data_IF_553132067913
#
_entry.id   IF_553132067913
#
_cell.length_a   1.000
_cell.length_b   1.000
_cell.length_c   1.000
_cell.angle_alpha   90.00
_cell.angle_beta   90.00
_cell.angle_gamma   90.00
#
_symmetry.space_group_name_H-M   'P 1'
#
loop_
_entity.id
_entity.type
_entity.pdbx_description
1 polymer ?
#
# COMPACT_ATOMS: atom_id res chain seq x y z
N UNK A 1 11.92 9.27 15.87
CA UNK A 1 12.08 9.30 17.33
C UNK A 1 12.06 8.70 18.49
N UNK A 2 10.09 8.74 18.22
CA UNK A 2 9.40 8.21 19.00
C UNK A 2 9.26 6.70 18.85
N UNK A 3 9.40 5.95 17.53
CA UNK A 3 9.61 4.70 17.61
C UNK A 3 10.52 4.27 17.85
N UNK A 4 12.03 4.63 17.87
CA UNK A 4 13.29 3.94 18.45
C UNK A 4 13.24 4.65 20.39
N UNK A 5 12.43 5.37 20.45
CA UNK A 5 12.40 5.83 22.17
C UNK A 5 11.31 4.78 22.90
N UNK A 6 10.32 4.34 22.02
CA UNK A 6 9.82 3.07 22.51
C UNK A 6 10.22 1.80 21.99
N UNK A 7 11.18 1.44 21.36
CA UNK A 7 12.03 0.68 21.04
C UNK A 7 10.95 -0.52 19.90
N UNK A 8 10.16 -0.28 19.58
CA UNK A 8 9.43 -0.97 18.23
C UNK A 8 9.64 -1.21 17.10
N UNK A 9 10.65 0.36 16.82
CA UNK A 9 11.43 -0.06 15.19
C UNK A 9 12.51 -1.86 15.71
N UNK A 10 12.47 -2.39 16.49
CA UNK A 10 13.05 -3.52 15.99
C UNK A 10 12.57 -4.37 16.13
N UNK A 11 10.85 -4.43 15.94
CA UNK A 11 10.40 -5.20 15.31
C UNK A 11 8.67 -4.79 13.98
N UNK A 12 9.57 -3.80 13.12
CA UNK A 12 8.61 -3.45 12.63
C UNK A 12 9.31 -2.92 11.51
N UNK A 13 8.52 -3.70 9.81
CA UNK A 13 9.34 -3.48 8.61
C UNK A 13 8.59 -2.24 8.38
N UNK A 14 9.34 -1.77 7.45
CA UNK A 14 8.93 -0.02 6.96
C UNK A 14 9.00 0.01 5.35
N UNK A 15 7.82 0.12 4.34
CA UNK A 15 7.91 0.05 3.38
C UNK A 15 7.69 1.70 2.65
N UNK A 16 8.71 2.13 2.23
CA UNK A 16 8.11 3.55 1.36
C UNK A 16 8.06 3.30 0.10
N UNK A 17 7.60 4.74 -0.02
CA UNK A 17 7.19 4.98 -1.49
C UNK A 17 7.02 6.62 -1.32
N UNK A 18 8.06 7.26 -1.80
CA UNK A 18 8.43 8.95 -1.29
C UNK A 18 7.49 9.61 -2.50
N UNK A 19 6.91 10.52 -2.15
CA UNK A 19 6.66 11.25 -3.49
C UNK A 19 7.14 12.06 -4.53
N UNK A 20 8.28 12.01 -4.40
CA UNK A 20 8.96 11.99 -5.59
C UNK A 20 9.85 11.00 -6.42
N UNK A 21 9.02 9.79 -5.78
CA UNK A 21 9.10 8.54 -6.82
C UNK A 21 7.92 8.43 -7.81
N UNK A 22 8.49 7.82 -8.91
CA UNK A 22 7.57 7.57 -10.19
C UNK A 22 6.14 6.91 -9.34
N UNK A 23 5.14 7.90 -10.20
CA UNK A 23 4.12 7.00 -9.72
C UNK A 23 3.75 5.49 -9.52
N UNK A 24 4.35 4.44 -10.42
CA UNK A 24 4.23 3.22 -10.51
C UNK A 24 5.09 2.67 -9.26
N UNK A 25 5.55 3.16 -8.73
CA UNK A 25 6.66 2.48 -7.76
C UNK A 25 5.43 2.87 -6.56
N UNK A 26 5.35 3.52 -6.17
CA UNK A 26 4.01 4.33 -4.87
C UNK A 26 2.67 3.77 -5.10
N UNK A 27 2.39 3.19 -6.54
CA UNK A 27 1.14 2.45 -6.37
C UNK A 27 1.62 0.98 -6.47
N UNK A 28 2.84 0.47 -6.08
CA UNK A 28 3.01 -1.02 -5.70
C UNK A 28 3.31 -0.95 -4.42
N UNK A 29 3.78 0.08 -3.46
CA UNK A 29 4.38 0.24 -1.77
C UNK A 29 3.03 -0.73 -0.76
N UNK A 30 1.69 -0.37 -1.24
CA UNK A 30 0.99 -1.03 -0.38
C UNK A 30 1.32 -2.46 -0.50
N UNK A 31 0.78 -3.15 -2.23
CA UNK A 31 0.97 -4.34 -2.19
C UNK A 31 2.42 -5.12 -2.05
N UNK A 32 3.40 -4.31 -2.04
CA UNK A 32 4.31 -4.72 -1.39
C UNK A 32 4.75 -4.90 0.18
N UNK A 33 4.62 -4.16 0.86
CA UNK A 33 3.76 -4.34 2.58
C UNK A 33 2.66 -5.32 2.47
N UNK A 34 1.97 -5.32 2.29
CA UNK A 34 1.63 -6.50 2.14
C UNK A 34 1.86 -7.83 1.97
N UNK A 35 2.12 -8.46 0.85
CA UNK A 35 2.79 -9.45 0.26
C UNK A 35 4.07 -9.93 1.81
N UNK A 36 4.81 -8.74 2.10
CA UNK A 36 5.80 -9.07 3.38
C UNK A 36 4.97 -9.56 4.96
N UNK A 37 3.61 -8.57 4.93
CA UNK A 37 2.96 -8.74 5.80
C UNK A 37 2.56 -10.35 6.04
N UNK A 38 2.01 -10.92 4.64
CA UNK A 38 1.74 -12.02 4.22
C UNK A 38 2.63 -13.24 5.12
N UNK A 39 3.62 -13.34 4.10
CA UNK A 39 4.50 -14.00 4.61
C UNK A 39 5.52 -14.01 6.12
N UNK A 40 5.01 -13.07 6.87
CA UNK A 40 5.17 -12.99 8.19
C UNK A 40 4.05 -13.56 9.11
N UNK A 41 2.56 -13.64 8.55
CA UNK A 41 1.39 -14.18 8.95
C UNK A 41 1.22 -16.05 8.64
N UNK A 42 1.71 -16.08 7.63
CA UNK A 42 1.83 -17.07 7.11
C UNK A 42 2.75 -18.33 6.86
N UNK A 43 3.80 -17.53 6.89
CA UNK A 43 4.56 -18.77 6.99
C UNK A 43 5.59 -19.00 8.48
N UNK A 44 5.51 -17.51 8.96
CA UNK A 44 6.35 -16.91 10.14
C UNK A 44 5.07 -17.47 10.97
N UNK A 45 3.94 -17.30 11.14
CA UNK A 45 3.05 -17.84 11.87
C UNK A 45 3.07 -16.75 13.30
N UNK A 46 3.52 -15.10 12.74
CA UNK A 46 3.15 -14.51 13.63
C UNK A 46 1.86 -13.00 13.59
N UNK A 47 1.06 -13.37 14.58
CA UNK A 47 0.53 -11.53 14.44
C UNK A 47 1.04 -10.35 14.07
N UNK A 48 0.60 -10.11 13.17
CA UNK A 48 1.35 -8.92 12.31
C UNK A 48 0.27 -7.82 12.01
N UNK A 49 0.51 -6.70 12.85
CA UNK A 49 -0.08 -5.49 12.76
C UNK A 49 0.33 -5.06 11.22
N UNK A 50 -0.76 -4.53 10.08
CA UNK A 50 -0.20 -4.07 8.79
C UNK A 50 -0.99 -2.41 9.31
N UNK A 51 0.04 -1.23 8.95
CA UNK A 51 0.09 0.17 9.08
C UNK A 51 0.19 0.29 7.93
N UNK A 52 -0.93 0.88 7.38
CA UNK A 52 -0.50 2.50 6.02
C UNK A 52 -1.21 3.43 6.17
N UNK A 53 0.13 4.46 6.41
CA UNK A 53 0.11 5.55 6.27
C UNK A 53 0.55 6.37 4.54
N UNK A 54 -0.26 6.72 3.92
CA UNK A 54 -1.73 6.80 3.69
C UNK A 54 -2.52 6.78 2.56
N UNK A 55 -3.33 5.84 2.49
CA UNK A 55 -4.05 5.06 1.70
C UNK A 55 -4.80 5.73 0.53
N UNK A 56 -5.08 7.37 0.69
CA UNK A 56 -4.66 8.03 0.10
C UNK A 56 -3.93 8.10 -1.51
N UNK A 57 -2.78 8.30 -0.97
CA UNK A 57 -1.32 8.02 -1.60
C UNK A 57 -1.30 6.66 -2.50
N UNK A 58 -2.04 5.82 -2.23
CA UNK A 58 -1.97 4.42 -2.96
C UNK A 58 -3.07 5.11 -4.57
N UNK A 59 -4.26 5.76 -3.63
CA UNK A 59 -5.35 5.96 -5.19
C UNK A 59 -4.72 6.90 -5.82
N UNK A 60 -3.95 8.34 -5.13
CA UNK A 60 -3.38 9.19 -6.07
C UNK A 60 -2.39 9.02 -7.09
N UNK A 61 -1.62 7.89 -6.38
CA UNK A 61 -0.42 7.51 -7.56
C UNK A 61 -1.19 6.48 -8.67
N UNK A 62 -2.19 5.47 -8.51
CA UNK A 62 -3.51 4.89 -9.26
C UNK A 62 -4.04 5.64 -10.50
N UNK A 63 -4.45 7.27 -10.08
CA UNK A 63 -4.84 8.45 -11.12
C UNK A 63 -3.66 8.64 -11.89
N UNK A 64 -2.38 8.98 -11.16
CA UNK A 64 -1.51 9.49 -11.92
C UNK A 64 -0.97 7.89 -12.66
N UNK A 65 -0.78 6.99 -12.72
CA UNK A 65 -0.53 5.83 -13.46
C UNK A 65 -1.61 5.60 -14.40
N UNK A 66 -2.88 5.95 -14.31
CA UNK A 66 -3.85 5.20 -15.11
C UNK A 66 -4.23 6.58 -16.28
N UNK A 67 -3.45 8.24 -15.68
CA UNK A 67 -3.08 9.32 -16.98
C UNK A 67 -1.85 9.00 -18.01
N UNK A 68 -1.23 8.85 -16.97
CA UNK A 68 -0.24 8.21 -17.85
C UNK A 68 -0.23 6.96 -18.80
N UNK A 69 -1.08 5.73 -18.87
CA UNK A 69 -1.29 5.24 -20.07
C UNK A 69 -2.59 5.33 -20.93
N UNK A 70 -3.04 6.75 -20.99
CA UNK A 70 -4.20 7.06 -21.56
C UNK A 70 -5.55 7.01 -20.94
N UNK A 71 -5.65 6.08 -20.27
CA UNK A 71 -7.16 5.62 -20.13
C UNK A 71 -7.99 6.96 -19.29
N UNK A 72 -9.22 6.78 -19.76
CA UNK A 72 -10.42 7.83 -19.62
C UNK A 72 -10.45 7.96 -18.07
N UNK A 73 -10.55 8.79 -17.54
CA UNK A 73 -11.01 8.74 -16.01
C UNK A 73 -12.06 8.65 -15.81
N UNK A 74 -12.50 8.30 -14.75
CA UNK A 74 -14.13 7.57 -14.20
C UNK A 74 -14.64 8.99 -13.34
N UNK A 75 -15.73 8.93 -12.57
CA UNK A 75 -16.31 9.54 -11.93
C UNK A 75 -14.82 10.25 -11.10
N UNK A 76 -15.44 12.28 -10.98
CA UNK A 76 -14.44 12.43 -9.87
C UNK A 76 -12.47 12.49 -10.25
N UNK A 77 -12.12 12.38 -11.56
CA UNK A 77 -11.09 12.49 -11.90
C UNK A 77 -10.21 11.15 -11.28
N UNK A 78 -10.65 10.13 -10.36
CA UNK A 78 -10.07 9.11 -10.64
C UNK A 78 -10.07 8.10 -11.98
N UNK A 79 -8.82 7.13 -11.55
CA UNK A 79 -8.78 5.79 -12.51
C UNK A 79 -9.96 4.89 -12.18
N UNK A 80 -10.81 4.17 -13.50
CA UNK A 80 -11.66 3.45 -13.61
C UNK A 80 -11.82 2.04 -13.06
N UNK A 81 -10.60 1.78 -12.50
CA UNK A 81 -9.59 0.78 -11.84
C UNK A 81 -9.63 0.81 -10.42
N UNK A 82 -10.34 1.66 -10.20
CA UNK A 82 -10.00 1.96 -8.50
C UNK A 82 -10.54 1.40 -7.28
N UNK A 83 -12.18 0.79 -7.67
CA UNK A 83 -12.70 0.02 -6.50
C UNK A 83 -12.26 -1.41 -6.79
N UNK A 84 -11.78 -1.83 -7.98
CA UNK A 84 -10.61 -3.42 -8.11
C UNK A 84 -9.89 -2.97 -7.46
N UNK A 85 -8.30 -1.98 -7.70
CA UNK A 85 -7.26 -2.44 -6.70
C UNK A 85 -7.51 -1.72 -5.77
N UNK A 86 -8.54 -1.06 -4.89
CA UNK A 86 -8.60 -1.25 -3.60
C UNK A 86 -9.00 -2.17 -3.02
N UNK A 87 -9.88 -3.10 -3.39
CA UNK A 87 -10.39 -4.58 -3.46
C UNK A 87 -9.45 -5.71 -3.03
N UNK A 88 -8.77 -5.64 -4.36
CA UNK A 88 -7.30 -6.37 -4.36
C UNK A 88 -6.30 -6.40 -3.07
N UNK A 89 -6.27 -4.75 -2.47
CA UNK A 89 -5.83 -4.42 -1.51
C UNK A 89 -5.83 -5.00 -0.46
N UNK A 90 -7.33 -4.43 -0.26
CA UNK A 90 -8.13 -4.52 1.17
C UNK A 90 -8.27 -6.24 1.58
N UNK A 91 -8.97 -6.88 0.65
CA UNK A 91 -9.44 -8.78 0.73
C UNK A 91 -8.85 -9.43 1.25
N UNK A 92 -6.97 -8.49 0.80
CA UNK A 92 -5.91 -9.71 1.00
C UNK A 92 -5.95 -9.59 2.95
N UNK A 93 -6.03 -8.11 3.43
CA UNK A 93 -5.92 -7.89 5.03
C UNK A 93 -6.69 -9.02 5.43
N UNK A 94 -7.06 -10.49 6.14
CA UNK A 94 -8.03 -11.03 6.36
C UNK A 94 -7.35 -11.75 8.03
N UNK A 95 -8.01 -11.80 9.12
CA UNK A 95 -7.69 -12.28 9.86
C UNK A 95 -8.37 -13.42 10.21
N UNK A 96 -6.81 -14.87 10.00
CA UNK A 96 -7.11 -15.98 9.98
C UNK A 96 -6.16 -16.48 11.34
#
# INVERSE_FOLDING_TARGET
LEMKESGVINNTGLVFGQMNEPPGARARVGLTALTVAEYFRDIGGQDVLLFIDNIFRFTQAGSEVSALLGRIPSAVGYQPTLATDLGELQERITST
#
